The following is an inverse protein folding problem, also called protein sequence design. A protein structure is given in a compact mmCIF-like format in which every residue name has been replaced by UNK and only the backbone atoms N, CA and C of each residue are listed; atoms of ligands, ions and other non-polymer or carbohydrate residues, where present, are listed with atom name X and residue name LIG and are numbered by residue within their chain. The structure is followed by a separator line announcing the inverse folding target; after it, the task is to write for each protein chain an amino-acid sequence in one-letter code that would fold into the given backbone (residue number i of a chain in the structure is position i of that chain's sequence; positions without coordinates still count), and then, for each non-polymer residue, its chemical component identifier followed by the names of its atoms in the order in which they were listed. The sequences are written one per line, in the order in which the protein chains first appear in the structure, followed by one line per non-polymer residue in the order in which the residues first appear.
data_IF_591219937001
#
_entry.id   IF_591219937001
#
_cell.length_a   1.000
_cell.length_b   1.000
_cell.length_c   1.000
_cell.angle_alpha   90.00
_cell.angle_beta   90.00
_cell.angle_gamma   90.00
#
_symmetry.space_group_name_H-M   'P 1'
#
loop_
_entity.id
_entity.type
_entity.pdbx_description
1 polymer ?
#
# COMPACT_ATOMS: atom_id res chain seq x y z
N UNK A 1 23.47 11.83 2.52
CA UNK A 1 21.95 12.16 3.32
C UNK A 1 21.18 10.58 3.81
N UNK A 2 21.10 9.25 3.11
CA UNK A 2 20.89 8.01 3.09
C UNK A 2 21.54 7.57 4.00
N UNK A 3 22.81 7.06 4.02
CA UNK A 3 24.17 6.31 4.58
C UNK A 3 23.73 7.08 6.22
N UNK A 4 23.56 8.21 6.15
CA UNK A 4 23.39 9.26 7.89
C UNK A 4 21.96 8.94 8.39
N UNK A 5 20.76 9.25 7.45
CA UNK A 5 19.78 8.64 8.09
C UNK A 5 19.58 6.82 8.91
N UNK A 6 20.87 6.26 8.23
CA UNK A 6 20.28 5.07 8.51
C UNK A 6 21.65 4.69 9.60
N UNK A 7 22.43 5.81 10.38
CA UNK A 7 23.24 5.68 10.90
C UNK A 7 22.18 5.60 12.66
N UNK A 8 22.66 5.02 13.38
CA UNK A 8 21.83 4.86 15.18
C UNK A 8 23.31 5.55 15.94
N UNK A 9 24.26 5.74 15.94
CA UNK A 9 25.16 6.43 16.39
C UNK A 9 25.45 7.59 15.28
N UNK A 10 25.49 9.17 15.63
CA UNK A 10 25.79 10.26 15.45
C UNK A 10 26.92 10.70 15.84
N UNK A 11 27.87 11.75 15.16
CA UNK A 11 29.05 12.41 15.36
C UNK A 11 28.62 12.91 16.44
N UNK A 12 29.62 12.94 17.55
CA UNK A 12 29.24 13.50 19.00
C UNK A 12 29.22 12.38 20.14
N UNK A 13 28.33 11.22 19.63
CA UNK A 13 27.82 10.14 20.44
C UNK A 13 28.69 9.58 20.81
N UNK A 14 28.59 8.86 22.46
CA UNK A 14 29.86 7.74 22.58
C UNK A 14 29.79 6.67 22.10
N UNK A 15 31.19 6.12 21.78
CA UNK A 15 31.11 5.09 20.60
C UNK A 15 30.39 3.65 21.30
N UNK A 16 29.67 3.10 20.95
CA UNK A 16 28.93 1.98 21.45
C UNK A 16 29.11 0.45 20.11
N UNK A 17 29.56 -0.15 20.54
CA UNK A 17 29.89 -1.45 19.13
C UNK A 17 28.58 -1.96 19.20
N UNK A 18 27.78 -2.21 19.75
CA UNK A 18 26.50 -2.84 19.53
C UNK A 18 25.68 -1.87 18.49
N UNK A 19 25.46 -0.31 19.18
CA UNK A 19 24.90 0.63 18.04
C UNK A 19 25.67 0.54 16.62
N UNK A 20 27.13 0.24 16.61
CA UNK A 20 27.53 0.46 15.32
C UNK A 20 27.50 -0.39 14.37
N UNK A 21 27.31 -1.69 15.09
CA UNK A 21 27.07 -3.14 14.29
C UNK A 21 25.63 -3.18 13.80
N UNK A 22 24.59 -2.22 14.47
CA UNK A 22 23.47 -2.06 14.29
C UNK A 22 22.90 -1.32 12.91
N UNK A 23 23.98 -0.06 13.00
CA UNK A 23 24.07 0.72 12.19
C UNK A 23 24.19 0.16 10.42
N UNK A 24 25.68 -0.52 10.90
CA UNK A 24 26.07 -1.55 9.55
C UNK A 24 25.31 -2.40 9.03
N UNK A 25 24.03 -2.72 10.04
CA UNK A 25 23.36 -3.74 9.70
C UNK A 25 22.04 -3.00 8.70
N UNK A 26 21.87 -1.96 9.43
CA UNK A 26 20.30 -1.13 8.67
C UNK A 26 20.81 -0.41 7.11
N UNK A 27 22.32 -0.26 7.12
CA UNK A 27 22.65 0.02 6.03
C UNK A 27 22.77 -1.15 4.94
N UNK A 28 22.95 -2.05 5.39
CA UNK A 28 22.90 -3.23 4.66
C UNK A 28 21.79 -4.01 4.06
N UNK A 29 20.78 -3.63 5.60
CA UNK A 29 19.45 -3.66 4.91
C UNK A 29 18.78 -2.99 4.13
N UNK A 30 18.85 -1.84 3.75
CA UNK A 30 18.40 -1.15 2.19
C UNK A 30 18.71 -1.81 1.16
N UNK A 31 19.36 -2.81 1.12
CA UNK A 31 19.68 -3.17 -0.45
C UNK A 31 20.07 -2.29 -1.33
N UNK A 32 20.81 -1.24 -0.86
CA UNK A 32 21.25 -0.04 -2.45
C UNK A 32 22.57 -0.79 -2.24
N UNK A 33 23.77 -0.81 -1.75
CA UNK A 33 24.59 -1.31 -1.63
C UNK A 33 24.86 -2.69 -2.53
N UNK A 34 26.35 -2.81 -2.55
CA UNK A 34 26.51 -4.26 -2.73
C UNK A 34 27.11 -4.36 -1.95
N UNK A 35 28.24 -3.74 -1.00
CA UNK A 35 28.87 -4.16 0.09
C UNK A 35 28.80 -3.13 0.72
N UNK A 36 29.12 -2.86 2.13
CA UNK A 36 29.29 -2.01 3.08
C UNK A 36 30.19 -2.23 4.17
N UNK A 37 31.27 -1.97 4.21
CA UNK A 37 33.03 -1.92 5.15
C UNK A 37 32.89 -1.20 6.07
N UNK A 38 33.51 -1.23 7.11
CA UNK A 38 33.17 0.06 8.43
C UNK A 38 35.22 -0.48 8.88
N UNK A 39 35.44 0.78 8.89
CA UNK A 39 37.13 0.50 10.05
C UNK A 39 36.47 1.68 11.06
N UNK A 40 36.86 1.26 11.97
CA UNK A 40 36.98 2.02 13.28
C UNK A 40 38.93 2.17 13.44
N UNK A 41 39.16 3.46 13.85
CA UNK A 41 40.50 3.77 13.76
C UNK A 41 40.15 5.11 15.38
N UNK A 42 41.59 5.46 15.82
CA UNK A 42 41.39 6.06 16.98
C UNK A 42 41.49 7.27 16.31
N UNK A 43 40.82 8.48 17.13
CA UNK A 43 41.00 9.68 16.61
C UNK A 43 41.58 10.63 17.24
N UNK A 44 42.13 11.53 17.61
CA UNK A 44 42.87 13.31 17.34
C UNK A 44 42.98 12.83 19.01
N UNK A 45 41.98 12.36 19.86
CA UNK A 45 42.31 12.47 21.20
C UNK A 45 42.29 10.94 21.96
N UNK A 46 42.62 10.89 22.62
CA UNK A 46 42.58 9.63 23.21
C UNK A 46 41.16 9.03 23.58
N UNK A 47 39.74 10.10 23.60
CA UNK A 47 39.05 9.39 23.75
C UNK A 47 37.87 9.38 22.67
N UNK A 48 38.74 10.01 21.56
CA UNK A 48 37.35 9.84 20.19
C UNK A 48 38.06 9.03 19.27
N UNK A 49 36.91 8.62 18.31
CA UNK A 49 36.88 7.50 17.58
C UNK A 49 36.39 7.95 16.04
N UNK A 50 37.37 7.50 15.07
CA UNK A 50 36.67 8.00 13.57
C UNK A 50 36.17 6.76 13.30
N UNK A 51 34.98 6.55 12.42
CA UNK A 51 34.16 5.51 12.03
C UNK A 51 34.22 5.83 10.08
N UNK A 52 34.95 5.46 9.39
CA UNK A 52 35.18 4.82 8.24
C UNK A 52 33.94 4.19 7.90
N UNK A 53 33.26 4.64 6.95
CA UNK A 53 32.16 3.79 6.71
C UNK A 53 32.29 3.53 4.81
N UNK A 54 32.56 2.85 4.15
CA UNK A 54 32.94 2.73 2.73
C UNK A 54 31.99 2.21 2.30
N UNK A 55 30.93 2.19 1.03
CA UNK A 55 30.30 1.62 0.35
C UNK A 55 30.21 1.58 -1.14
N UNK A 56 30.04 0.13 -1.68
CA UNK A 56 30.10 -0.20 -3.48
C UNK A 56 28.78 0.26 -3.41
N UNK A 57 28.05 0.98 -4.15
CA UNK A 57 26.57 1.05 -4.62
C UNK A 57 26.21 0.16 -5.72
N UNK A 58 24.90 -0.28 -5.40
CA UNK A 58 24.26 -1.23 -6.74
C UNK A 58 22.99 -0.47 -7.59
N UNK A 59 22.97 -1.19 -9.04
CA UNK A 59 21.61 -0.58 -9.15
C UNK A 59 20.35 -0.97 -9.01
N UNK A 60 19.59 -0.35 -8.11
CA UNK A 60 18.18 -0.06 -7.43
C UNK A 60 17.07 -0.01 -7.74
N UNK A 61 17.04 -0.39 -9.27
CA UNK A 61 16.20 -0.07 -10.45
C UNK A 61 15.55 -1.53 -10.56
N UNK A 62 14.37 -1.77 -10.66
CA UNK A 62 13.62 -3.34 -11.16
C UNK A 62 12.60 -3.18 -11.98
N UNK A 63 12.59 -4.00 -12.93
CA UNK A 63 11.80 -4.05 -14.20
C UNK A 63 10.97 -5.51 -13.71
N UNK A 64 9.51 -5.20 -13.90
CA UNK A 64 8.80 -6.62 -13.96
C UNK A 64 7.97 -6.59 -15.24
N UNK A 65 7.58 -8.03 -15.43
CA UNK A 65 6.14 -8.45 -16.46
C UNK A 65 5.87 -9.46 -16.01
N UNK A 66 4.40 -9.77 -16.10
CA UNK A 66 4.13 -11.02 -15.95
C UNK A 66 2.44 -11.20 -16.72
N UNK A 67 1.97 -12.20 -17.28
CA UNK A 67 0.75 -12.61 -17.30
C UNK A 67 0.59 -13.49 -16.58
N UNK A 68 -1.02 -13.86 -16.58
CA UNK A 68 -1.42 -14.64 -15.67
C UNK A 68 -3.37 -14.70 -16.01
N UNK A 69 -3.65 -16.13 -15.83
CA UNK A 69 -4.80 -16.67 -16.06
C UNK A 69 -5.89 -17.12 -15.58
N UNK A 70 -6.96 -16.75 -14.65
CA UNK A 70 -7.65 -17.25 -13.48
C UNK A 70 -8.77 -17.26 -13.91
N UNK A 71 -9.76 -17.56 -12.37
CA UNK A 71 -11.33 -17.38 -12.95
C UNK A 71 -11.71 -15.82 -13.12
N UNK A 72 -11.11 -14.83 -13.11
CA UNK A 72 -11.56 -13.57 -13.39
C UNK A 72 -10.90 -12.85 -14.74
N UNK A 73 -10.57 -13.87 -15.57
CA UNK A 73 -10.13 -13.22 -17.08
C UNK A 73 -8.64 -13.63 -17.00
N UNK A 74 -8.20 -12.89 -17.81
CA UNK A 74 -6.56 -12.94 -18.39
C UNK A 74 -6.28 -11.67 -17.61
N UNK A 75 -4.97 -11.93 -17.06
CA UNK A 75 -4.01 -10.54 -16.78
C UNK A 75 -3.06 -10.10 -17.20
N UNK A 76 -2.38 -8.93 -17.59
CA UNK A 76 -0.91 -8.33 -18.40
C UNK A 76 -0.75 -7.74 -17.29
N UNK A 77 0.77 -7.85 -16.79
CA UNK A 77 1.29 -6.90 -15.85
C UNK A 77 2.50 -6.43 -16.25
N UNK A 78 2.64 -5.17 -16.00
CA UNK A 78 4.07 -3.99 -16.29
C UNK A 78 4.18 -3.62 -15.41
N UNK A 79 5.85 -3.14 -14.66
CA UNK A 79 6.19 -2.46 -13.74
C UNK A 79 7.33 -2.23 -13.76
N UNK A 80 7.52 -1.13 -13.60
CA UNK A 80 9.17 -0.23 -12.86
C UNK A 80 9.40 0.36 -11.93
N UNK A 81 10.27 -0.10 -10.91
CA UNK A 81 10.36 0.46 -9.49
C UNK A 81 11.94 0.93 -9.69
N UNK A 82 12.03 1.89 -8.82
CA UNK A 82 13.12 2.57 -8.56
C UNK A 82 13.48 2.85 -6.69
N UNK A 83 14.21 2.13 -6.35
CA UNK A 83 13.87 2.08 -4.87
C UNK A 83 15.07 3.12 -3.97
N UNK A 84 16.09 4.09 -4.90
CA UNK A 84 17.21 4.97 -4.37
C UNK A 84 17.31 5.78 -5.09
N UNK A 85 16.16 6.56 -5.86
CA UNK A 85 16.46 7.61 -7.09
C UNK A 85 17.06 8.74 -6.65
N UNK A 86 18.14 9.17 -7.46
CA UNK A 86 19.22 10.14 -7.60
C UNK A 86 20.34 9.30 -5.91
N UNK A 87 20.39 8.32 -5.60
CA UNK A 87 21.05 8.13 -4.26
C UNK A 87 20.44 8.61 -3.08
N UNK A 88 18.90 9.22 -3.10
CA UNK A 88 18.41 10.18 -2.25
C UNK A 88 17.64 9.24 -1.22
N UNK A 89 17.27 7.51 -1.24
CA UNK A 89 16.43 7.04 -0.78
C UNK A 89 14.85 7.19 -1.21
N UNK A 90 14.80 7.57 -2.33
CA UNK A 90 13.42 8.57 -2.79
C UNK A 90 13.24 6.86 -3.87
N UNK A 91 11.72 6.84 -3.55
CA UNK A 91 11.39 5.78 -4.21
C UNK A 91 10.46 6.16 -5.24
N UNK A 92 10.42 5.58 -6.47
CA UNK A 92 9.19 5.76 -7.56
C UNK A 92 8.63 4.03 -8.02
N UNK A 93 7.55 4.32 -8.44
CA UNK A 93 7.13 2.58 -9.00
C UNK A 93 6.33 3.61 -9.99
N UNK A 94 6.16 2.59 -11.22
CA UNK A 94 4.97 2.44 -12.24
C UNK A 94 4.33 1.60 -12.22
N UNK A 95 3.35 1.08 -12.47
CA UNK A 95 2.30 0.04 -12.71
C UNK A 95 1.51 0.36 -13.48
N UNK A 96 1.68 -0.70 -14.78
CA UNK A 96 0.42 -1.24 -15.02
C UNK A 96 -0.68 -2.57 -15.30
N UNK A 97 -1.53 -2.18 -15.33
CA UNK A 97 -2.51 -3.71 -15.58
C UNK A 97 -3.55 -3.56 -16.00
N UNK A 98 -3.63 -4.86 -16.92
CA UNK A 98 -4.26 -5.14 -18.00
C UNK A 98 -5.29 -6.32 -17.89
N UNK A 99 -6.71 -6.60 -17.61
CA UNK A 99 -7.35 -7.08 -17.59
C UNK A 99 -8.56 -7.38 -19.12
N UNK A 100 -9.40 -8.73 -18.52
CA UNK A 100 -10.26 -8.75 -19.83
C UNK A 100 -11.11 -7.41 -19.50
N UNK A 101 -11.55 -6.85 -17.96
CA UNK A 101 -12.55 -6.06 -17.78
C UNK A 101 -11.85 -4.56 -17.66
N UNK A 102 -10.58 -4.89 -17.33
CA UNK A 102 -9.88 -3.66 -16.74
C UNK A 102 -8.86 -3.27 -16.86
N UNK A 103 -8.71 -1.92 -17.66
CA UNK A 103 -6.90 -1.32 -17.53
C UNK A 103 -6.68 -0.48 -16.25
N UNK A 104 -5.62 -0.54 -15.87
CA UNK A 104 -5.05 0.05 -14.92
C UNK A 104 -3.69 0.61 -15.01
N UNK A 105 -3.80 1.82 -14.75
CA UNK A 105 -2.33 2.45 -14.29
C UNK A 105 -2.73 3.30 -13.12
N UNK A 106 -0.69 3.15 -12.30
CA UNK A 106 -0.41 3.58 -10.95
C UNK A 106 1.15 3.91 -11.31
N UNK A 107 1.30 5.34 -11.07
CA UNK A 107 2.47 5.99 -10.62
C UNK A 107 2.46 6.28 -9.21
N UNK A 108 3.29 6.23 -8.17
CA UNK A 108 3.81 6.59 -7.07
C UNK A 108 5.18 6.76 -6.44
N UNK A 109 5.46 7.65 -6.00
CA UNK A 109 6.28 8.25 -5.61
C UNK A 109 6.10 8.50 -3.72
N UNK A 110 7.52 7.68 -3.29
CA UNK A 110 7.39 7.78 -1.54
C UNK A 110 9.06 8.53 -1.17
N UNK A 111 9.18 9.19 0.06
CA UNK A 111 10.30 9.28 0.96
C UNK A 111 10.01 8.60 2.02
N UNK A 112 10.57 7.14 2.34
CA UNK A 112 10.26 6.89 3.58
C UNK A 112 11.22 7.43 4.96
N UNK A 113 12.09 8.48 4.68
CA UNK A 113 13.02 8.86 5.80
C UNK A 113 12.41 10.49 5.57
N UNK A 114 10.90 10.81 5.44
CA UNK A 114 11.05 12.24 5.59
C UNK A 114 11.78 13.10 6.08
N UNK A 115 13.23 14.06 5.67
CA UNK A 115 13.42 15.28 6.30
C UNK A 115 14.43 14.09 8.16
N UNK A 116 14.86 13.12 7.34
CA UNK A 116 15.73 12.06 8.82
C UNK A 116 14.78 11.79 9.23
N UNK A 117 13.55 11.83 9.31
CA UNK A 117 12.46 11.09 9.94
C UNK A 117 11.98 9.55 10.05
N UNK A 118 11.54 9.03 10.92
CA UNK A 118 11.00 7.97 10.73
C UNK A 118 9.42 7.80 9.87
N UNK A 119 9.22 8.98 9.63
CA UNK A 119 7.67 9.40 9.09
C UNK A 119 8.09 9.08 7.43
N UNK A 120 7.50 8.48 6.44
CA UNK A 120 7.85 8.25 5.67
C UNK A 120 6.28 9.19 4.52
N UNK A 121 6.57 9.96 3.84
CA UNK A 121 5.29 10.55 2.70
C UNK A 121 5.63 10.22 1.57
N UNK A 122 4.14 10.17 0.60
CA UNK A 122 4.34 9.50 -0.25
C UNK A 122 2.55 9.96 -1.16
N UNK A 123 3.11 10.63 -2.20
CA UNK A 123 2.06 10.84 -3.50
C UNK A 123 1.66 9.64 -4.61
N UNK A 124 0.68 9.12 -4.68
CA UNK A 124 0.43 8.29 -5.99
C UNK A 124 -0.65 9.09 -6.95
N UNK A 125 -0.75 8.91 -8.27
CA UNK A 125 -1.38 9.29 -9.57
C UNK A 125 -2.10 7.73 -9.90
N UNK A 126 -3.12 7.66 -10.22
CA UNK A 126 -3.84 6.38 -10.43
C UNK A 126 -4.93 6.80 -11.54
N UNK A 127 -5.45 5.76 -12.58
CA UNK A 127 -6.23 5.81 -13.53
C UNK A 127 -6.71 4.68 -13.59
N UNK A 128 -7.63 4.22 -13.40
CA UNK A 128 -8.55 2.88 -14.09
C UNK A 128 -9.77 2.89 -14.79
N UNK A 129 -9.69 1.79 -16.04
CA UNK A 129 -11.31 1.51 -16.46
C UNK A 129 -11.56 0.49 -16.58
N UNK A 130 -12.89 0.43 -15.71
CA UNK A 130 -13.21 -1.29 -15.77
C UNK A 130 -14.50 -0.59 -16.65
N UNK A 131 -14.67 -1.65 -17.64
CA UNK A 131 -15.65 -2.47 -18.67
C UNK A 131 -16.49 -3.64 -18.39
N UNK A 132 -17.67 -3.41 -17.82
CA UNK A 132 -18.48 -4.40 -17.19
C UNK A 132 -20.23 -4.28 -18.42
N UNK A 133 -19.79 -3.45 -19.21
CA UNK A 133 -20.97 -2.95 -19.85
C UNK A 133 -22.09 -4.27 -20.47
N UNK A 134 -20.94 -5.66 -20.68
CA UNK A 134 -21.76 -6.28 -21.62
C UNK A 134 -22.46 -7.59 -20.10
N UNK A 135 -21.82 -7.65 -19.15
CA UNK A 135 -21.92 -8.36 -17.80
C UNK A 135 -22.74 -8.00 -16.76
N UNK A 136 -22.72 -6.59 -16.55
CA UNK A 136 -23.30 -5.68 -15.71
C UNK A 136 -23.89 -4.43 -15.81
N UNK A 137 -23.56 -4.53 -17.01
CA UNK A 137 -24.32 -3.23 -17.99
C UNK A 137 -24.07 -1.76 -17.53
N UNK A 138 -22.55 -1.33 -17.35
CA UNK A 138 -21.90 -0.11 -16.71
C UNK A 138 -20.51 -0.60 -16.59
N UNK A 139 -19.89 0.89 -17.49
CA UNK A 139 -18.47 1.27 -17.94
C UNK A 139 -17.72 2.48 -16.33
N UNK A 140 -16.70 2.28 -15.44
CA UNK A 140 -15.96 3.46 -15.13
C UNK A 140 -14.98 4.06 -15.60
N UNK A 141 -14.83 4.66 -15.29
CA UNK A 141 -13.11 5.08 -15.97
C UNK A 141 -13.09 6.39 -14.19
N UNK A 142 -11.60 6.00 -13.45
CA UNK A 142 -11.55 6.79 -12.34
C UNK A 142 -10.10 6.85 -12.21
N UNK A 143 -9.85 8.62 -12.25
CA UNK A 143 -8.73 8.92 -12.06
C UNK A 143 -8.67 9.89 -10.99
N UNK A 144 -7.20 9.56 -10.55
CA UNK A 144 -7.53 9.77 -8.77
C UNK A 144 -5.89 10.41 -8.65
N UNK A 145 -5.64 11.16 -7.11
CA UNK A 145 -4.88 11.81 -6.65
C UNK A 145 -4.71 11.20 -5.31
N UNK A 146 -3.22 10.68 -5.01
CA UNK A 146 -3.43 10.50 -3.11
C UNK A 146 -2.18 11.13 -2.94
N UNK A 147 -2.27 12.12 -1.73
CA UNK A 147 -1.28 12.71 -1.17
C UNK A 147 -1.13 11.84 0.80
N UNK A 148 -0.38 11.01 1.47
CA UNK A 148 -0.70 10.59 2.54
C UNK A 148 1.33 10.62 2.94
N UNK A 149 0.91 9.93 4.48
CA UNK A 149 2.06 9.99 5.22
C UNK A 149 1.63 8.66 6.32
N UNK A 150 3.15 7.55 6.01
CA UNK A 150 2.94 7.01 7.22
C UNK A 150 4.03 7.55 8.41
N UNK A 151 3.95 6.80 9.64
CA UNK A 151 4.74 7.06 10.99
C UNK A 151 4.20 5.86 12.06
N UNK A 152 5.17 5.68 12.95
CA UNK A 152 4.54 5.14 13.93
C UNK A 152 4.94 5.82 14.87
N UNK A 153 3.24 5.53 15.34
CA UNK A 153 3.20 6.43 16.76
C UNK A 153 3.21 5.77 18.24
N UNK A 154 3.37 4.36 18.34
CA UNK A 154 3.50 3.65 19.20
C UNK A 154 4.27 2.22 19.39
N UNK A 155 5.30 1.82 19.64
CA UNK A 155 5.73 0.82 19.32
C UNK A 155 4.75 -0.33 18.63
N UNK A 156 5.14 -0.74 17.27
CA UNK A 156 4.28 -1.52 16.26
C UNK A 156 3.06 -0.79 15.73
N UNK A 157 2.74 0.38 16.11
CA UNK A 157 1.54 1.17 15.80
C UNK A 157 1.72 2.37 14.90
N UNK A 158 1.46 1.60 13.52
CA UNK A 158 1.34 2.65 12.44
C UNK A 158 0.67 3.08 11.96
N UNK A 159 0.15 4.53 12.14
CA UNK A 159 -0.93 5.66 11.25
C UNK A 159 -0.28 6.21 10.17
N UNK A 160 -1.33 5.58 9.00
CA UNK A 160 -1.34 6.29 7.96
C UNK A 160 -2.61 7.24 7.18
N UNK A 161 -2.66 8.67 7.87
CA UNK A 161 -3.55 9.07 7.29
C UNK A 161 -3.37 9.51 5.85
N UNK A 162 -4.12 10.06 5.00
CA UNK A 162 -4.23 10.55 3.69
C UNK A 162 -5.51 11.41 3.14
N UNK A 163 -5.15 11.86 1.74
CA UNK A 163 -6.32 12.42 0.96
C UNK A 163 -6.44 11.70 0.41
N UNK A 164 -7.23 11.49 -0.33
CA UNK A 164 -7.56 10.84 -1.74
C UNK A 164 -8.64 11.85 -2.96
N UNK A 165 -8.06 12.41 -3.99
CA UNK A 165 -9.41 13.40 -4.46
C UNK A 165 -8.58 12.31 -5.78
N UNK A 166 -10.14 12.46 -6.80
CA UNK A 166 -10.74 11.57 -7.61
C UNK A 166 -11.72 12.08 -8.43
N UNK A 167 -12.07 11.73 -10.13
CA UNK A 167 -12.81 12.36 -10.98
C UNK A 167 -13.03 10.79 -11.33
N UNK A 168 -14.44 10.61 -11.21
CA UNK A 168 -14.99 9.49 -12.25
C UNK A 168 -16.42 9.70 -13.18
N UNK A 169 -15.72 9.07 -14.05
CA UNK A 169 -16.98 8.91 -15.20
C UNK A 169 -17.76 7.44 -15.14
N UNK A 170 -19.12 7.39 -14.72
CA UNK A 170 -19.76 6.31 -14.68
C UNK A 170 -20.94 6.52 -15.97
N UNK A 171 -20.84 5.34 -17.25
CA UNK A 171 -21.46 4.99 -17.71
C UNK A 171 -22.76 3.82 -18.01
N UNK A 172 -23.76 3.80 -18.66
CA UNK A 172 -24.48 2.52 -18.35
C UNK A 172 -24.67 2.39 -19.63
N UNK A 173 -25.14 1.15 -19.73
CA UNK A 173 -25.70 0.15 -21.13
C UNK A 173 -27.74 0.85 -21.25
N UNK A 174 -28.43 0.82 -22.16
CA UNK A 174 -29.56 1.46 -22.18
C UNK A 174 -30.50 -0.17 -21.82
N UNK A 175 -30.04 -1.00 -21.39
CA UNK A 175 -30.76 -2.51 -21.00
C UNK A 175 -30.27 -2.71 -19.40
N UNK A 176 -29.59 -1.37 -19.05
CA UNK A 176 -29.14 -1.55 -17.64
C UNK A 176 -30.38 -1.25 -16.69
N UNK A 177 -30.24 -1.38 -15.84
CA UNK A 177 -31.41 -1.41 -14.61
C UNK A 177 -31.79 0.45 -14.34
N UNK A 178 -32.82 0.71 -13.73
CA UNK A 178 -33.30 2.07 -14.24
C UNK A 178 -32.43 2.81 -12.79
N UNK A 179 -32.33 1.92 -11.75
CA UNK A 179 -31.23 2.31 -10.39
C UNK A 179 -29.88 2.46 -11.22
N UNK A 180 -29.49 1.53 -11.90
CA UNK A 180 -28.05 1.54 -12.44
C UNK A 180 -28.42 3.06 -13.22
N UNK A 181 -29.16 3.41 -14.08
CA UNK A 181 -29.09 4.07 -15.27
C UNK A 181 -29.40 5.52 -14.34
N UNK A 182 -30.06 5.39 -13.26
CA UNK A 182 -29.83 6.91 -12.49
C UNK A 182 -28.81 7.66 -11.97
N UNK A 183 -27.56 6.44 -11.61
CA UNK A 183 -26.25 6.40 -11.41
C UNK A 183 -25.41 7.22 -12.39
N UNK A 184 -25.76 6.72 -13.73
CA UNK A 184 -25.03 7.50 -14.83
C UNK A 184 -24.48 9.13 -14.78
N UNK A 185 -23.32 9.34 -14.69
CA UNK A 185 -22.80 10.91 -14.37
C UNK A 185 -21.28 10.86 -14.78
N UNK A 186 -20.80 12.25 -13.99
CA UNK A 186 -19.36 12.13 -13.69
C UNK A 186 -19.28 12.78 -12.00
N UNK A 187 -18.40 12.27 -11.50
CA UNK A 187 -18.66 12.75 -9.89
C UNK A 187 -16.97 13.10 -9.58
N UNK A 188 -17.06 13.64 -8.62
CA UNK A 188 -15.98 14.40 -8.34
C UNK A 188 -15.50 13.77 -6.78
N UNK A 189 -14.85 13.28 -5.81
CA UNK A 189 -14.65 12.67 -4.80
C UNK A 189 -13.51 13.34 -3.66
N UNK A 190 -13.58 13.51 -2.48
CA UNK A 190 -12.44 13.74 -1.85
C UNK A 190 -12.61 13.18 -0.78
N UNK A 191 -11.70 12.40 -0.03
CA UNK A 191 -11.90 11.02 1.06
C UNK A 191 -10.55 11.73 1.99
N UNK A 192 -10.67 11.90 3.78
CA UNK A 192 -9.87 11.57 4.44
C UNK A 192 -9.76 10.24 4.57
N UNK A 193 -8.65 9.51 4.47
CA UNK A 193 -8.54 8.40 5.08
C UNK A 193 -7.63 8.10 6.37
N UNK A 194 -8.07 7.09 6.64
CA UNK A 194 -6.70 6.68 8.09
C UNK A 194 -6.71 5.03 7.79
N UNK A 195 -5.38 4.22 8.28
CA UNK A 195 -5.32 3.60 8.43
C UNK A 195 -4.23 3.03 9.99
N UNK A 196 -4.67 2.29 10.65
CA UNK A 196 -4.03 1.72 12.11
C UNK A 196 -3.69 0.30 11.77
N UNK A 197 -2.56 0.35 11.75
CA UNK A 197 -1.88 -1.21 11.55
C UNK A 197 -0.72 -1.55 12.95
N UNK A 198 -1.57 -2.26 13.87
CA UNK A 198 -0.64 -2.44 14.48
C UNK A 198 -0.09 -3.92 14.51
N UNK A 199 1.42 -4.42 14.27
CA UNK A 199 1.81 -5.54 13.87
C UNK A 199 3.07 -5.82 14.59
N UNK A 200 2.44 -7.24 15.55
CA UNK A 200 2.81 -8.01 16.61
C UNK A 200 3.37 -8.90 15.36
N UNK A 201 3.12 -9.52 15.19
CA UNK A 201 4.20 -10.49 13.67
C UNK A 201 5.75 -10.48 13.97
N UNK A 202 6.12 -12.04 14.54
CA UNK A 202 7.64 -12.36 14.50
C UNK A 202 8.12 -11.61 13.38
N UNK A 203 7.65 -11.72 12.53
CA UNK A 203 8.60 -11.77 10.61
C UNK A 203 7.62 -11.69 10.05
N UNK A 204 7.77 -10.47 8.86
CA UNK A 204 6.98 -9.70 8.43
C UNK A 204 6.52 -11.04 6.84
N UNK A 205 7.98 -11.64 6.82
CA UNK A 205 7.72 -12.77 5.77
C UNK A 205 7.70 -14.02 6.68
N UNK A 206 6.52 -14.96 5.86
CA UNK A 206 6.60 -16.71 6.57
C UNK A 206 6.84 -16.33 8.14
N UNK A 207 5.62 -15.79 8.64
CA UNK A 207 4.62 -15.36 9.69
C UNK A 207 4.85 -16.77 10.57
N UNK A 208 5.20 -17.01 11.62
CA UNK A 208 5.07 -18.38 12.31
C UNK A 208 4.40 -18.09 13.74
N UNK A 209 3.73 -16.76 14.02
CA UNK A 209 3.82 -15.83 15.28
C UNK A 209 3.33 -14.71 15.53
N UNK A 210 2.64 -14.51 16.49
CA UNK A 210 1.65 -12.99 16.78
C UNK A 210 0.49 -12.94 15.78
N UNK A 211 0.38 -11.66 15.69
CA UNK A 211 -0.75 -10.82 14.94
C UNK A 211 -0.54 -9.76 14.09
N UNK A 212 -1.58 -9.25 13.23
CA UNK A 212 -1.48 -8.18 12.95
C UNK A 212 -2.70 -8.03 12.59
N UNK A 213 -3.43 -6.73 13.06
CA UNK A 213 -4.42 -5.90 13.40
C UNK A 213 -4.59 -4.59 12.54
N UNK A 214 -5.78 -4.56 11.53
CA UNK A 214 -5.83 -2.79 10.42
C UNK A 214 -6.96 -2.40 10.85
N UNK A 215 -7.58 -1.88 10.92
CA UNK A 215 -8.81 -1.13 10.79
C UNK A 215 -8.81 0.40 9.83
N UNK A 216 -8.93 0.63 9.04
CA UNK A 216 -9.29 1.65 7.71
C UNK A 216 -10.36 2.23 7.68
N UNK A 217 -10.42 4.01 7.63
CA UNK A 217 -11.79 4.17 7.20
C UNK A 217 -11.72 5.35 6.13
N UNK A 218 -12.49 5.70 5.62
CA UNK A 218 -12.41 6.45 4.44
C UNK A 218 -13.74 7.39 4.77
N UNK A 219 -13.58 8.64 4.89
CA UNK A 219 -14.40 9.82 5.40
C UNK A 219 -14.63 10.49 4.38
N UNK A 220 -15.65 11.11 3.58
CA UNK A 220 -15.70 11.82 2.46
C UNK A 220 -16.33 13.39 2.95
N UNK A 221 -15.41 14.29 2.77
CA UNK A 221 -15.13 15.80 2.69
C UNK A 221 -15.74 16.42 1.74
N UNK A 222 -15.73 15.98 0.47
CA UNK A 222 -16.42 16.98 -0.88
C UNK A 222 -16.91 14.84 -1.32
N UNK A 223 -17.74 15.04 -1.56
CA UNK A 223 -18.44 14.01 -2.71
C UNK A 223 -19.66 14.49 -2.87
N UNK A 224 -20.24 13.80 -4.25
CA UNK A 224 -21.80 13.93 -4.56
C UNK A 224 -22.62 12.76 -3.79
N UNK A 225 -22.71 11.45 -3.25
CA UNK A 225 -23.29 10.52 -2.50
C UNK A 225 -22.55 10.52 -0.97
N UNK A 226 -21.60 11.19 -0.55
CA UNK A 226 -20.81 11.28 0.68
C UNK A 226 -20.97 9.22 1.73
N UNK A 227 -20.55 8.47 0.94
CA UNK A 227 -20.20 7.61 0.81
C UNK A 227 -18.96 6.76 2.32
N UNK A 228 -19.53 6.60 3.44
CA UNK A 228 -18.91 6.44 4.72
C UNK A 228 -17.80 4.78 4.36
N UNK A 229 -16.57 4.32 4.41
CA UNK A 229 -16.34 3.05 4.54
C UNK A 229 -15.59 2.74 5.63
N UNK A 230 -15.77 1.69 5.96
CA UNK A 230 -14.72 1.03 7.09
C UNK A 230 -14.56 -0.20 6.55
N UNK A 231 -13.12 -0.06 7.26
CA UNK A 231 -12.60 -1.73 6.76
C UNK A 231 -12.04 -1.74 8.37
N UNK A 232 -11.63 -3.68 8.64
CA UNK A 232 -10.97 -4.17 9.42
C UNK A 232 -10.63 -5.77 9.19
N UNK A 233 -9.49 -5.61 9.27
CA UNK A 233 -8.45 -7.09 9.28
C UNK A 233 -7.69 -7.32 10.46
N UNK A 234 -7.89 -8.91 10.40
CA UNK A 234 -7.06 -9.55 11.63
C UNK A 234 -6.77 -10.45 11.40
N UNK A 235 -5.77 -10.88 11.54
CA UNK A 235 -4.94 -12.13 11.44
C UNK A 235 -3.73 -12.52 12.70
N UNK A 236 -4.10 -13.61 12.93
CA UNK A 236 -3.27 -14.40 14.44
C UNK A 236 -2.59 -15.64 13.29
N UNK A 237 -1.66 -15.87 14.07
CA UNK A 237 -0.66 -16.78 13.36
C UNK A 237 -0.07 -17.74 14.86
N UNK A 238 -0.48 -18.94 14.74
CA UNK A 238 0.46 -20.00 16.11
C UNK A 238 0.96 -20.76 15.44
N UNK A 239 2.41 -20.82 15.54
CA UNK A 239 2.97 -22.29 15.69
C UNK A 239 2.34 -23.70 16.13
N UNK A 240 1.72 -24.64 15.59
CA UNK A 240 1.26 -25.84 16.85
C UNK A 240 2.02 -26.82 16.45
N UNK A 241 3.33 -26.65 15.20
CA UNK A 241 4.15 -28.28 15.59
C UNK A 241 5.23 -27.67 14.57
N UNK A 242 6.05 -28.33 14.40
CA UNK A 242 7.14 -27.67 13.75
C UNK A 242 7.15 -27.80 12.40
N UNK A 243 6.82 -26.82 10.90
CA UNK A 243 6.61 -26.44 10.10
C UNK A 243 5.29 -26.40 10.24
N UNK A 244 4.17 -26.41 11.10
CA UNK A 244 2.59 -26.54 11.16
C UNK A 244 2.39 -24.91 11.75
N UNK A 245 2.10 -24.20 10.90
CA UNK A 245 1.45 -23.04 11.09
C UNK A 245 0.07 -22.83 11.24
N UNK A 246 -0.82 -22.89 12.37
CA UNK A 246 -2.10 -22.30 12.86
C UNK A 246 -2.35 -21.09 11.60
N UNK A 247 -3.26 -20.31 11.19
CA UNK A 247 -3.69 -19.12 10.67
C UNK A 247 -4.93 -18.70 11.05
N UNK A 248 -5.59 -17.79 11.71
CA UNK A 248 -6.94 -17.46 11.85
C UNK A 248 -6.82 -15.72 11.11
N UNK A 249 -8.12 -15.55 10.05
CA UNK A 249 -8.05 -14.49 9.27
C UNK A 249 -9.50 -14.05 9.37
N UNK A 250 -9.62 -13.13 10.00
CA UNK A 250 -10.72 -12.00 10.23
C UNK A 250 -11.00 -10.83 8.96
N UNK A 251 -12.04 -10.57 8.21
CA UNK A 251 -11.98 -9.66 7.02
C UNK A 251 -13.92 -9.00 7.07
N UNK A 252 -13.91 -7.77 7.52
CA UNK A 252 -15.18 -7.09 7.36
C UNK A 252 -14.92 -5.71 6.71
N UNK A 253 -15.78 -5.55 6.27
CA UNK A 253 -15.81 -3.96 5.46
C UNK A 253 -17.15 -3.61 5.35
N UNK A 254 -17.94 -2.49 5.43
CA UNK A 254 -19.47 -1.81 5.79
C UNK A 254 -18.84 -0.52 4.71
N UNK A 255 -19.91 -0.21 3.93
CA UNK A 255 -20.30 0.99 3.40
C UNK A 255 -21.74 1.46 3.19
N UNK A 256 -21.80 2.84 4.05
CA UNK A 256 -22.81 3.28 3.83
C UNK A 256 -22.80 4.96 3.33
N UNK A 257 -23.66 4.97 2.77
CA UNK A 257 -24.17 7.06 2.58
C UNK A 257 -24.58 7.49 3.77
N UNK A 258 -24.20 8.82 4.16
CA UNK A 258 -24.26 9.14 5.87
C UNK A 258 -25.27 10.16 4.66
N UNK A 259 -25.48 10.74 3.78
CA UNK A 259 -26.91 11.75 3.31
C UNK A 259 -27.59 10.98 2.61
N UNK A 260 -28.40 9.35 3.12
CA UNK A 260 -29.34 8.86 2.88
C UNK A 260 -29.96 8.45 1.58
N UNK A 261 -28.43 8.89 0.43
CA UNK A 261 -28.82 8.64 -1.12
C UNK A 261 -27.88 7.22 -1.01
N UNK A 262 -28.90 6.58 -2.25
CA UNK A 262 -27.71 4.75 -3.03
C UNK A 262 -26.22 5.39 -3.02
N UNK A 263 -25.30 4.28 -2.27
CA UNK A 263 -23.85 4.29 -2.91
C UNK A 263 -23.50 3.81 -4.17
N UNK A 264 -23.07 4.36 -4.91
CA UNK A 264 -22.48 4.43 -6.37
C UNK A 264 -22.14 2.98 -6.27
N UNK A 265 -22.58 2.42 -8.23
CA UNK A 265 -22.10 1.21 -8.18
C UNK A 265 -20.29 1.15 -8.24
N UNK A 266 -19.55 1.87 -8.32
CA UNK A 266 -18.28 2.00 -8.29
C UNK A 266 -17.86 2.26 -6.74
N UNK A 267 -18.43 1.90 -5.89
CA UNK A 267 -18.18 2.15 -4.78
C UNK A 267 -18.79 1.05 -3.49
N UNK A 268 -19.76 0.38 -4.45
CA UNK A 268 -19.91 -0.84 -3.50
C UNK A 268 -18.96 -1.83 -3.36
N UNK A 269 -19.42 -2.28 -1.96
CA UNK A 269 -18.21 -3.26 -1.78
C UNK A 269 -18.34 -4.83 -2.05
N UNK A 270 -17.23 -5.33 -2.92
CA UNK A 270 -17.63 -6.59 -3.13
C UNK A 270 -16.12 -7.64 -2.59
N UNK A 271 -17.00 -8.81 -1.80
CA UNK A 271 -16.04 -9.50 -1.81
C UNK A 271 -14.62 -10.10 -2.81
N UNK A 272 -13.45 -9.82 -2.31
CA UNK A 272 -11.93 -10.13 -3.39
C UNK A 272 -11.91 -11.70 -3.50
N UNK A 273 -12.01 -12.43 -4.57
CA UNK A 273 -12.02 -14.21 -4.70
C UNK A 273 -10.63 -14.60 -3.55
N UNK A 274 -9.74 -13.86 -3.58
CA UNK A 274 -8.57 -14.09 -2.54
C UNK A 274 -9.17 -14.74 -1.20
N UNK A 275 -10.31 -13.99 -1.07
CA UNK A 275 -11.14 -14.01 0.58
C UNK A 275 -12.27 -15.03 0.36
N UNK A 276 -12.63 -15.33 -0.30
CA UNK A 276 -13.67 -16.41 -0.45
C UNK A 276 -13.61 -17.39 -2.52
N UNK A 277 -13.28 -18.68 -1.79
CA UNK A 277 -12.57 -19.23 -3.34
C UNK A 277 -13.83 -20.07 -4.07
N UNK A 278 -14.05 -20.31 -5.03
CA UNK A 278 -14.79 -20.80 -5.37
C UNK A 278 -16.47 -20.25 -6.19
N UNK A 279 -16.04 -19.09 -6.13
CA UNK A 279 -17.33 -17.88 -6.20
C UNK A 279 -16.87 -17.09 -7.12
N UNK A 280 -17.99 -16.90 -8.21
CA UNK A 280 -17.49 -15.89 -9.25
C UNK A 280 -17.52 -14.11 -8.58
N UNK A 281 -16.85 -13.50 -9.04
CA UNK A 281 -16.95 -11.66 -8.51
C UNK A 281 -18.12 -10.90 -8.72
N UNK A 282 -18.66 -10.60 -7.16
CA UNK A 282 -20.28 -10.07 -8.07
C UNK A 282 -21.60 -10.79 -7.73
N UNK A 283 -21.10 -11.77 -7.84
CA UNK A 283 -22.64 -13.11 -7.92
C UNK A 283 -23.24 -13.42 -6.44
N UNK A 284 -22.33 -12.99 -5.46
CA UNK A 284 -22.67 -13.11 -3.96
C UNK A 284 -23.39 -11.91 -3.53
N UNK A 285 -24.89 -11.70 -2.88
CA UNK A 285 -24.90 -10.84 -2.46
C UNK A 285 -26.59 -10.54 -3.20
N UNK A 286 -27.31 -9.34 -2.94
CA UNK A 286 -28.38 -8.92 -3.34
C UNK A 286 -28.05 -8.39 -4.58
N UNK A 287 -28.88 -9.13 -5.65
CA UNK A 287 -28.79 -8.54 -6.89
C UNK A 287 -30.40 -7.96 -7.31
N UNK A 288 -30.16 -6.90 -8.09
CA UNK A 288 -31.27 -5.79 -8.81
C UNK A 288 -31.93 -6.85 -9.53
N UNK A 289 -33.02 -6.88 -8.84
CA UNK A 289 -34.36 -7.54 -9.65
C UNK A 289 -34.97 -6.59 -10.61
N UNK A 290 -34.95 -6.61 -12.11
CA UNK A 290 -35.82 -5.78 -12.81
C UNK A 290 -36.24 -6.98 -13.57
#
# INVERSE_FOLDING_TARGET
DVIRNNLILDEGDTFNKILHSKSINNLKALNFFKDVDSEIVDGSSKNSKIINIEVEEKPTGEISAGAGVGTSGTSIGFGVKENNFLGRGIQFATNLELTDESIRGKFGVSNPNFKGSNQSIFANIQSEETDRLTNFGYKTTKTGFTLGSRFEYFEDVFISPSIDTYYESLKTDASASTNLQNQKGTYFDTDINYLFDYDKRNQKFQTTEGFRSRFRQSVPIVSDTYALMNGYEFNYYEELANEVIATFTFYGQTIHSITGEDVRISERLYLPSSKLRGFERGRIGPVDSN
#
